data_IF_769800166484
#
_entry.id   IF_769800166484
#
_cell.length_a   1.000
_cell.length_b   1.000
_cell.length_c   1.000
_cell.angle_alpha   90.00
_cell.angle_beta   90.00
_cell.angle_gamma   90.00
#
_symmetry.space_group_name_H-M   'P 1'
#
loop_
_entity.id
_entity.type
_entity.pdbx_description
1 polymer ?
#
# COMPACT_ATOMS: atom_id res chain seq x y z
N UNK A 1 20.54 -5.24 -3.84
CA UNK A 1 19.76 -3.84 -4.16
C UNK A 1 18.85 -4.03 -2.49
N UNK A 2 18.99 -2.88 -1.81
CA UNK A 2 18.58 -2.82 -0.55
C UNK A 2 18.44 -1.91 -0.38
N UNK A 3 17.17 -0.79 -1.03
CA UNK A 3 16.99 0.66 -0.65
C UNK A 3 16.13 0.82 -0.27
N UNK A 4 15.75 -0.08 1.42
CA UNK A 4 14.80 -0.22 2.71
C UNK A 4 14.89 0.90 3.17
N UNK A 5 14.44 2.72 2.60
CA UNK A 5 14.24 3.53 3.63
C UNK A 5 12.97 2.38 4.58
N UNK A 6 13.70 3.11 5.84
CA UNK A 6 13.18 2.01 7.43
C UNK A 6 11.65 2.95 6.74
N UNK A 7 10.58 2.23 7.06
CA UNK A 7 8.84 2.63 7.04
C UNK A 7 8.63 3.99 7.87
N UNK A 8 8.12 5.11 7.95
CA UNK A 8 7.95 6.20 8.25
C UNK A 8 6.47 5.72 9.11
N UNK A 9 6.88 5.63 10.49
CA UNK A 9 5.63 5.11 11.19
C UNK A 9 4.25 6.46 12.03
N UNK A 10 4.98 7.42 11.35
CA UNK A 10 4.20 9.11 11.61
C UNK A 10 3.56 9.30 10.12
N UNK A 11 3.85 8.42 9.03
CA UNK A 11 2.84 8.74 7.99
C UNK A 11 0.97 8.71 7.85
N UNK A 12 1.00 9.71 8.11
CA UNK A 12 -0.39 9.76 8.13
C UNK A 12 -1.17 10.31 6.14
N UNK A 13 -0.44 10.64 5.35
CA UNK A 13 -1.05 10.55 4.14
C UNK A 13 -1.12 9.10 3.21
N UNK A 14 -1.48 9.12 2.10
CA UNK A 14 -1.51 7.76 0.95
C UNK A 14 -0.32 7.69 0.44
N UNK A 15 -0.25 6.80 -0.43
CA UNK A 15 1.03 6.95 -1.17
C UNK A 15 0.77 7.65 -2.44
N UNK A 16 1.55 8.28 -2.82
CA UNK A 16 1.81 9.36 -4.38
C UNK A 16 1.58 8.97 -5.53
N UNK A 17 1.34 9.25 -6.49
CA UNK A 17 1.54 8.55 -7.85
C UNK A 17 3.41 8.47 -8.29
N UNK A 18 3.64 9.47 -8.03
CA UNK A 18 5.39 9.90 -7.74
C UNK A 18 6.16 8.70 -7.06
N UNK A 19 5.68 8.56 -5.89
CA UNK A 19 6.39 7.48 -4.89
C UNK A 19 6.02 6.08 -5.31
N UNK A 20 4.77 6.03 -5.86
CA UNK A 20 4.83 4.23 -7.35
C UNK A 20 5.58 4.43 -7.72
N UNK A 21 5.91 5.34 -8.85
CA UNK A 21 6.68 5.50 -10.30
C UNK A 21 8.12 5.64 -9.64
N UNK A 22 8.49 5.84 -8.45
CA UNK A 22 9.46 5.92 -7.65
C UNK A 22 10.38 4.51 -7.93
N UNK A 23 9.51 3.23 -7.98
CA UNK A 23 9.65 1.74 -7.52
C UNK A 23 9.81 1.51 -9.23
N UNK A 24 10.84 1.28 -9.12
CA UNK A 24 11.46 0.26 -10.71
C UNK A 24 10.35 -0.49 -11.36
N UNK A 25 9.80 -1.71 -10.77
CA UNK A 25 8.60 -1.86 -11.16
C UNK A 25 7.62 -1.23 -11.61
N UNK A 26 6.91 -0.28 -11.25
CA UNK A 26 6.54 1.06 -11.67
C UNK A 26 6.69 2.11 -12.51
N UNK A 27 7.77 2.28 -12.82
CA UNK A 27 8.19 3.53 -13.57
C UNK A 27 7.87 3.77 -14.85
N UNK A 28 7.16 2.87 -15.47
CA UNK A 28 6.67 2.96 -16.51
C UNK A 28 5.16 3.14 -16.56
N UNK A 29 4.78 3.15 -15.56
CA UNK A 29 2.85 3.11 -15.57
C UNK A 29 2.55 4.19 -15.81
N UNK A 30 1.36 4.30 -16.43
CA UNK A 30 0.58 5.79 -16.38
C UNK A 30 0.07 6.49 -15.31
N UNK A 31 -0.37 7.64 -15.05
CA UNK A 31 -1.07 8.03 -13.92
C UNK A 31 -2.27 6.70 -13.80
N UNK A 32 -3.13 7.09 -14.43
CA UNK A 32 -4.10 5.75 -14.28
C UNK A 32 -3.64 4.28 -13.60
N UNK A 33 -2.61 3.71 -14.59
CA UNK A 33 -2.17 2.51 -13.92
C UNK A 33 -1.45 2.99 -12.34
N UNK A 34 -0.75 3.97 -12.34
CA UNK A 34 -0.36 3.82 -10.55
C UNK A 34 -1.61 4.31 -9.90
N UNK A 35 -2.82 4.72 -10.17
CA UNK A 35 -3.81 5.17 -9.10
C UNK A 35 -4.42 3.39 -8.98
N UNK A 36 -4.20 2.96 -9.99
CA UNK A 36 -4.87 1.61 -9.41
C UNK A 36 -3.90 0.84 -8.74
N UNK A 37 -2.62 0.76 -8.47
CA UNK A 37 -1.62 0.17 -7.71
C UNK A 37 -1.78 1.06 -6.48
N UNK A 38 -2.33 2.16 -6.55
CA UNK A 38 -3.02 2.37 -5.01
C UNK A 38 -3.58 1.82 -4.13
N UNK A 39 -4.81 1.93 -5.14
CA UNK A 39 -6.09 1.37 -4.61
C UNK A 39 -6.24 -0.18 -4.52
N UNK A 40 -5.35 -0.76 -5.07
CA UNK A 40 -4.88 -2.26 -4.84
C UNK A 40 -4.15 -2.20 -3.15
N UNK A 41 -3.49 -1.95 -3.21
CA UNK A 41 -2.93 -1.86 -2.17
C UNK A 41 -3.50 -1.46 -0.96
N UNK A 42 -4.50 -0.13 -0.53
CA UNK A 42 -5.25 0.16 0.36
C UNK A 42 -6.16 -1.39 0.24
N UNK A 43 -6.98 -1.23 -0.82
CA UNK A 43 -8.00 -2.63 -0.90
C UNK A 43 -7.48 -4.15 -0.35
N UNK A 44 -6.27 -4.37 -0.17
CA UNK A 44 -5.47 -5.41 0.11
C UNK A 44 -5.39 -5.35 1.98
N UNK A 45 -4.82 -4.37 2.37
CA UNK A 45 -4.67 -3.60 3.24
C UNK A 45 -5.73 -3.79 4.50
N UNK A 46 -7.08 -3.35 3.82
CA UNK A 46 -8.39 -2.89 4.26
C UNK A 46 -8.81 -4.58 4.87
N UNK A 47 -8.49 -5.22 3.36
CA UNK A 47 -9.09 -7.00 3.88
C UNK A 47 -8.02 -7.80 4.61
N UNK A 48 -6.96 -7.39 4.86
CA UNK A 48 -5.76 -7.99 5.69
C UNK A 48 -6.40 -7.82 7.20
N UNK A 49 -6.70 -6.22 7.19
CA UNK A 49 -7.28 -5.61 8.60
C UNK A 49 -8.18 -6.25 9.18
N UNK A 50 -9.26 -6.07 8.38
CA UNK A 50 -10.34 -6.48 8.61
C UNK A 50 -10.62 -8.57 9.04
N UNK A 51 -10.05 -8.92 7.86
CA UNK A 51 -10.02 -10.51 8.03
C UNK A 51 -8.89 -11.15 9.64
N UNK A 52 -8.32 -9.94 9.55
CA UNK A 52 -7.54 -10.58 10.90
C UNK A 52 -8.09 -10.00 12.10
N UNK A 53 -8.41 -8.92 12.30
CA UNK A 53 -9.18 -7.98 13.59
C UNK A 53 -10.87 -8.82 13.32
N UNK A 54 -11.13 -8.62 12.62
CA UNK A 54 -12.73 -9.59 12.95
C UNK A 54 -12.73 -10.53 12.99
N UNK A 55 -11.98 -11.53 12.02
CA UNK A 55 -12.55 -12.98 12.65
C UNK A 55 -11.67 -13.34 14.08
N UNK A 56 -10.73 -12.71 14.38
CA UNK A 56 -10.22 -13.06 15.39
C UNK A 56 -10.54 -12.41 16.81
N UNK A 57 -11.82 -11.38 16.83
CA UNK A 57 -11.98 -11.26 18.10
C UNK A 57 -13.51 -12.00 18.09
N UNK A 58 -14.31 -12.55 17.26
CA UNK A 58 -15.56 -13.70 17.38
C UNK A 58 -14.90 -14.85 18.33
N UNK A 59 -13.13 -15.55 18.51
CA UNK A 59 -12.73 -16.26 19.10
C UNK A 59 -12.44 -16.35 20.04
N UNK A 60 -13.13 -14.84 20.74
CA UNK A 60 -12.67 -14.67 22.44
C UNK A 60 -14.24 -14.73 23.42
#
# INVERSE_FOLDING_TARGET
MENTKKPDLNRSHDLTIEEVKSFPMFAHFSEDQANEVIETVKRFSEIVFYDYFNNNMDKK
#
